data_IF_671056006934
#
_entry.id   IF_671056006934
#
_cell.length_a   1.000
_cell.length_b   1.000
_cell.length_c   1.000
_cell.angle_alpha   90.00
_cell.angle_beta   90.00
_cell.angle_gamma   90.00
#
_symmetry.space_group_name_H-M   'P 1'
#
loop_
_entity.id
_entity.type
_entity.pdbx_description
1 polymer ?
#
# COMPACT_ATOMS: atom_id res chain seq x y z
N UNK A 1 20.74 36.65 54.51
CA UNK A 1 20.80 36.49 53.32
C UNK A 1 19.95 35.40 53.24
N UNK A 2 18.55 35.55 53.09
CA UNK A 2 17.68 36.85 52.60
C UNK A 2 17.93 37.81 51.37
N UNK A 3 16.72 38.52 51.25
CA UNK A 3 17.09 39.51 49.66
C UNK A 3 16.88 38.66 48.41
N UNK A 4 15.95 38.90 48.05
CA UNK A 4 15.21 39.53 46.84
C UNK A 4 16.09 40.15 45.64
N UNK A 5 15.40 39.88 43.81
CA UNK A 5 14.09 40.59 44.18
C UNK A 5 13.82 40.37 42.43
N UNK A 6 12.54 39.94 42.34
CA UNK A 6 11.50 40.98 41.38
C UNK A 6 12.11 41.82 40.30
N UNK A 7 12.48 41.88 39.13
CA UNK A 7 10.72 42.35 38.40
C UNK A 7 11.16 42.35 37.03
N UNK A 8 10.30 42.03 36.01
CA UNK A 8 8.12 42.10 36.10
C UNK A 8 7.69 42.51 34.51
N UNK A 9 6.81 42.06 34.42
CA UNK A 9 5.26 42.79 33.89
C UNK A 9 5.41 43.51 32.68
N UNK A 10 4.86 43.16 31.29
CA UNK A 10 3.87 43.59 31.28
C UNK A 10 2.96 43.09 30.29
N UNK A 11 1.76 42.91 31.18
CA UNK A 11 0.44 42.30 30.59
C UNK A 11 -0.03 43.74 29.48
N UNK A 12 -0.84 43.46 28.17
CA UNK A 12 -1.97 44.53 28.58
C UNK A 12 -2.89 43.79 27.60
N UNK A 13 -4.18 44.32 27.56
CA UNK A 13 -5.51 43.51 28.04
C UNK A 13 -6.18 44.45 26.39
N UNK A 14 -6.94 43.54 25.61
CA UNK A 14 -7.67 44.20 24.84
C UNK A 14 -9.23 43.83 24.59
N UNK A 15 -10.22 44.16 25.67
CA UNK A 15 -11.58 44.05 25.29
C UNK A 15 -12.17 45.39 25.76
N UNK A 16 -12.86 45.95 24.73
CA UNK A 16 -13.58 46.80 24.74
C UNK A 16 -14.64 47.20 23.81
N UNK A 17 -15.58 47.30 23.57
CA UNK A 17 -17.00 47.48 23.42
C UNK A 17 -17.09 48.82 22.85
N UNK A 18 -17.69 48.85 21.61
CA UNK A 18 -19.29 49.20 21.53
C UNK A 18 -19.25 50.83 21.18
N UNK A 19 -19.59 51.15 19.91
CA UNK A 19 -20.67 52.38 19.63
C UNK A 19 -20.94 52.32 17.97
N UNK A 20 -22.46 52.60 17.99
CA UNK A 20 -23.21 53.47 17.64
C UNK A 20 -22.90 53.60 16.52
N UNK A 21 -24.13 53.60 15.01
CA UNK A 21 -24.48 54.73 14.01
C UNK A 21 -25.77 54.02 13.68
N UNK A 22 -26.86 55.57 13.90
CA UNK A 22 -28.29 54.67 13.63
C UNK A 22 -28.65 54.80 12.15
N UNK A 23 -29.59 53.72 11.77
CA UNK A 23 -31.01 53.42 10.74
C UNK A 23 -31.68 55.37 10.03
N UNK A 24 -32.04 54.71 8.95
CA UNK A 24 -33.34 54.68 8.82
C UNK A 24 -33.45 53.95 7.98
N UNK A 25 -34.46 53.01 7.97
CA UNK A 25 -35.97 52.46 7.25
C UNK A 25 -36.59 53.07 6.30
N UNK A 26 -37.41 53.40 5.50
CA UNK A 26 -38.61 52.48 5.54
C UNK A 26 -38.89 51.76 3.77
N UNK A 27 -39.95 51.37 3.77
CA UNK A 27 -41.68 50.89 4.52
C UNK A 27 -42.19 49.46 3.61
N UNK A 28 -42.63 48.64 4.46
CA UNK A 28 -43.94 47.93 4.29
C UNK A 28 -44.10 46.75 3.53
N UNK A 29 -45.11 46.00 3.94
CA UNK A 29 -45.33 44.53 3.16
C UNK A 29 -45.89 43.41 4.04
N UNK A 30 -46.94 43.80 4.61
CA UNK A 30 -47.85 42.70 5.70
C UNK A 30 -48.50 41.45 5.13
N UNK A 31 -48.47 40.38 5.20
CA UNK A 31 -49.95 39.72 4.77
C UNK A 31 -50.14 38.43 5.94
N UNK A 32 -50.95 38.36 6.03
CA UNK A 32 -51.39 37.05 7.09
C UNK A 32 -52.54 36.65 7.08
N UNK A 33 -52.86 35.09 6.70
CA UNK A 33 -54.08 34.29 6.80
C UNK A 33 -53.45 33.08 6.36
N UNK A 34 -54.44 32.08 6.84
CA UNK A 34 -55.31 31.59 7.99
C UNK A 34 -55.81 30.34 7.52
N UNK A 35 -55.31 29.15 8.53
CA UNK A 35 -55.85 27.77 8.66
C UNK A 35 -56.31 26.79 7.91
N UNK A 36 -56.62 25.70 7.92
CA UNK A 36 -56.60 24.56 7.52
C UNK A 36 -58.10 23.96 6.84
N UNK A 37 -58.46 22.91 6.07
CA UNK A 37 -58.59 21.49 6.96
C UNK A 37 -58.26 19.95 6.29
N UNK A 38 -57.80 19.04 6.56
CA UNK A 38 -58.13 17.72 7.25
C UNK A 38 -58.28 17.10 5.35
N UNK A 39 -57.19 15.91 5.65
CA UNK A 39 -57.40 14.44 5.05
C UNK A 39 -57.05 13.66 3.87
N UNK A 40 -56.39 12.55 3.84
CA UNK A 40 -56.52 11.59 2.48
C UNK A 40 -55.34 11.43 1.99
N UNK A 41 -55.00 10.17 2.43
CA UNK A 41 -53.65 9.00 1.43
C UNK A 41 -52.47 9.49 1.09
N UNK A 42 -52.04 8.74 1.87
CA UNK A 42 -50.26 7.76 1.85
C UNK A 42 -49.81 6.62 0.72
N UNK A 43 -49.47 7.57 -0.12
CA UNK A 43 -49.38 6.20 -1.32
C UNK A 43 -48.34 5.03 -0.39
N UNK A 44 -48.86 3.72 -0.90
CA UNK A 44 -47.91 2.61 0.12
C UNK A 44 -46.93 2.44 -0.68
N UNK A 45 -45.50 2.76 -0.40
CA UNK A 45 -44.34 2.05 -0.61
C UNK A 45 -44.33 1.07 0.24
N UNK A 46 -44.77 -0.30 -0.41
CA UNK A 46 -44.46 -1.86 -0.29
C UNK A 46 -43.78 -2.21 -1.46
N UNK A 47 -42.35 -2.39 -1.74
CA UNK A 47 -41.52 -2.87 -2.79
C UNK A 47 -40.48 -3.56 -1.57
N UNK A 48 -40.39 -4.66 -1.29
CA UNK A 48 -39.33 -5.22 -1.17
C UNK A 48 -37.14 -4.96 -0.77
N UNK A 49 -37.31 -4.97 0.27
CA UNK A 49 -35.53 -4.87 0.75
C UNK A 49 -35.94 -5.60 1.50
N UNK A 50 -36.65 -6.60 1.57
CA UNK A 50 -35.81 -8.21 2.77
C UNK A 50 -35.19 -8.98 2.06
N UNK A 51 -33.77 -8.94 1.57
CA UNK A 51 -32.86 -9.56 1.55
C UNK A 51 -32.26 -9.09 3.13
N UNK A 52 -32.22 -10.50 3.53
CA UNK A 52 -31.77 -11.29 4.91
C UNK A 52 -30.49 -11.19 3.98
N UNK A 53 -29.08 -10.39 4.68
CA UNK A 53 -28.01 -9.99 4.22
C UNK A 53 -27.36 -10.32 5.33
N UNK A 54 -27.21 -11.74 5.95
CA UNK A 54 -26.01 -12.18 6.84
C UNK A 54 -24.94 -11.31 6.36
N UNK A 55 -24.70 -9.96 7.04
CA UNK A 55 -24.20 -9.17 6.73
C UNK A 55 -22.52 -9.62 7.83
N UNK A 56 -21.94 -10.40 7.63
CA UNK A 56 -20.90 -10.40 8.22
C UNK A 56 -20.01 -9.24 7.63
N UNK A 57 -19.50 -8.06 8.51
CA UNK A 57 -19.02 -7.17 8.53
C UNK A 57 -17.93 -7.08 7.87
N UNK A 58 -17.30 -6.61 7.02
CA UNK A 58 -15.83 -6.89 5.92
C UNK A 58 -14.55 -6.81 6.89
N UNK A 59 -14.02 -7.98 6.77
CA UNK A 59 -12.52 -7.56 7.45
C UNK A 59 -11.63 -6.71 7.74
N UNK A 60 -11.52 -5.84 6.43
CA UNK A 60 -11.31 -4.68 7.21
C UNK A 60 -11.40 -3.27 6.62
N UNK A 61 -11.68 -2.72 7.11
CA UNK A 61 -11.74 -0.96 6.16
C UNK A 61 -11.98 -0.65 5.06
N UNK A 62 -12.86 -0.50 4.55
CA UNK A 62 -12.98 -0.19 2.63
C UNK A 62 -11.73 0.73 2.47
N UNK A 63 -11.35 1.45 2.99
CA UNK A 63 -10.37 2.00 2.80
C UNK A 63 -8.82 1.54 2.12
N UNK A 64 -8.83 0.36 3.02
CA UNK A 64 -7.63 -0.61 3.00
C UNK A 64 -8.11 -1.41 2.03
N UNK A 65 -9.60 -2.16 1.39
CA UNK A 65 -9.47 -2.90 0.52
C UNK A 65 -9.33 -1.79 -0.67
N UNK A 66 -10.01 -0.54 -1.22
CA UNK A 66 -9.75 0.23 -2.31
C UNK A 66 -8.34 0.18 -2.56
N UNK A 67 -7.33 0.69 -1.74
CA UNK A 67 -5.76 0.73 -1.70
C UNK A 67 -5.59 -0.71 -2.12
N UNK A 68 -5.56 -1.96 -1.75
CA UNK A 68 -5.27 -3.01 -2.06
C UNK A 68 -5.91 -3.27 -3.60
N UNK A 69 -7.06 -2.99 -3.53
CA UNK A 69 -7.61 -2.71 -5.24
C UNK A 69 -6.74 -2.18 -6.31
N UNK A 70 -6.61 -0.91 -5.93
CA UNK A 70 -5.69 -0.15 -6.79
C UNK A 70 -4.25 -0.30 -7.00
N UNK A 71 -3.36 -0.78 -6.26
CA UNK A 71 -2.14 -1.92 -5.89
C UNK A 71 -2.32 -3.26 -6.67
N UNK A 72 -3.65 -3.67 -6.41
CA UNK A 72 -3.33 -4.98 -7.93
C UNK A 72 -3.87 -4.15 -9.00
N UNK A 73 -4.89 -3.37 -9.24
CA UNK A 73 -4.66 -3.73 -10.39
C UNK A 73 -3.52 -2.83 -11.02
N UNK A 74 -2.93 -2.19 -10.65
CA UNK A 74 -1.35 -1.53 -10.92
C UNK A 74 -0.43 -2.71 -11.04
N UNK A 75 -0.11 -3.76 -10.63
CA UNK A 75 0.49 -4.91 -10.53
C UNK A 75 0.06 -5.83 -11.99
N UNK A 76 -1.08 -6.07 -11.86
CA UNK A 76 -1.66 -6.47 -13.06
C UNK A 76 -1.67 -6.02 -14.48
N UNK A 77 -1.90 -4.64 -14.70
CA UNK A 77 -1.62 -3.67 -15.93
C UNK A 77 -0.52 -2.85 -16.05
N UNK A 78 0.62 -2.50 -14.94
CA UNK A 78 1.36 -2.12 -15.01
C UNK A 78 2.93 -2.44 -15.10
N UNK A 79 2.54 -3.83 -14.32
CA UNK A 79 4.14 -4.71 -14.35
C UNK A 79 3.52 -6.33 -14.76
N UNK A 80 2.42 -6.70 -15.58
CA UNK A 80 2.65 -8.11 -16.16
C UNK A 80 2.52 -8.93 -15.02
N UNK A 81 2.23 -8.69 -13.78
CA UNK A 81 2.30 -9.87 -12.15
C UNK A 81 1.05 -10.77 -13.00
N UNK A 82 1.27 -11.90 -12.87
CA UNK A 82 0.49 -13.22 -12.84
C UNK A 82 -0.28 -14.02 -11.29
N UNK A 83 -0.92 -14.38 -11.58
CA UNK A 83 -1.53 -15.48 -10.20
C UNK A 83 -1.75 -14.53 -8.89
N UNK A 84 -2.56 -13.17 -9.00
CA UNK A 84 -2.37 -12.45 -8.47
C UNK A 84 -3.58 -12.26 -7.31
N UNK A 85 -3.52 -12.64 -6.11
CA UNK A 85 -4.42 -13.32 -5.31
C UNK A 85 -4.59 -12.37 -3.95
N UNK A 86 -5.56 -11.95 -3.10
CA UNK A 86 -5.72 -11.28 -2.08
C UNK A 86 -6.48 -11.69 -0.63
N UNK A 87 -5.06 -11.60 0.23
CA UNK A 87 -5.10 -12.08 1.35
C UNK A 87 -5.62 -11.51 2.51
N UNK A 88 -6.89 -11.91 3.29
CA UNK A 88 -7.33 -11.09 4.45
C UNK A 88 -6.76 -11.86 5.82
N UNK A 89 -6.40 -13.09 5.60
CA UNK A 89 -6.25 -13.91 6.73
C UNK A 89 -4.84 -14.33 6.26
N UNK A 90 -3.99 -15.11 7.51
CA UNK A 90 -2.79 -15.71 7.23
C UNK A 90 -2.46 -17.01 5.98
N UNK A 91 -2.05 -17.17 4.96
CA UNK A 91 -2.16 -18.69 4.44
C UNK A 91 -1.77 -19.95 4.82
N UNK A 92 -0.60 -19.29 6.30
CA UNK A 92 -0.63 -20.29 7.06
C UNK A 92 -1.50 -21.02 8.26
N UNK A 93 -1.93 -21.91 8.84
CA UNK A 93 -2.60 -22.19 9.51
C UNK A 93 -2.21 -21.62 11.52
N UNK A 94 -3.03 -20.82 12.14
CA UNK A 94 -4.83 -21.27 12.12
C UNK A 94 -5.03 -20.24 11.42
N UNK A 95 -4.98 -19.63 9.83
CA UNK A 95 -5.83 -18.80 9.08
C UNK A 95 -5.63 -17.68 10.15
N UNK A 96 -5.14 -16.83 10.83
CA UNK A 96 -5.18 -15.49 11.54
C UNK A 96 -5.83 -14.44 10.88
N UNK A 97 -6.41 -13.62 11.00
CA UNK A 97 -7.07 -12.48 10.35
C UNK A 97 -5.57 -11.43 10.71
N UNK A 98 -5.30 -10.99 9.32
CA UNK A 98 -4.08 -10.38 9.07
C UNK A 98 -4.38 -8.90 9.57
N UNK A 99 -3.61 -8.03 10.26
CA UNK A 99 -4.13 -6.70 10.42
C UNK A 99 -4.13 -5.79 9.49
N UNK A 100 -3.95 -6.21 7.95
CA UNK A 100 -4.57 -5.81 6.66
C UNK A 100 -4.40 -6.50 5.61
N UNK A 101 -5.13 -6.13 4.66
CA UNK A 101 -5.19 -7.06 3.43
C UNK A 101 -3.49 -7.26 3.07
N UNK A 102 -3.11 -8.18 2.32
CA UNK A 102 -1.93 -8.74 1.48
C UNK A 102 -2.47 -9.24 0.26
N UNK A 103 -1.59 -9.00 -0.90
CA UNK A 103 -1.53 -9.35 -1.82
C UNK A 103 -0.27 -10.53 -2.14
N UNK A 104 -0.70 -11.43 -2.72
CA UNK A 104 0.38 -12.63 -2.75
C UNK A 104 0.48 -12.85 -4.63
N UNK A 105 1.73 -12.72 -5.20
CA UNK A 105 1.43 -12.84 -7.39
C UNK A 105 2.67 -13.46 -7.44
N UNK A 106 3.11 -13.80 -8.67
CA UNK A 106 4.30 -13.87 -9.18
C UNK A 106 4.40 -12.73 -10.25
N UNK A 107 5.97 -11.94 -10.41
CA UNK A 107 5.83 -11.30 -10.97
C UNK A 107 6.63 -12.01 -12.46
N UNK A 108 6.55 -10.96 -13.64
CA UNK A 108 7.02 -12.02 -15.16
C UNK A 108 8.56 -11.95 -14.86
N UNK A 109 9.36 -11.13 -14.15
CA UNK A 109 10.86 -11.20 -13.79
C UNK A 109 11.02 -10.96 -11.89
N UNK A 110 12.28 -11.93 -11.77
CA UNK A 110 12.70 -11.86 -10.41
C UNK A 110 12.96 -10.72 -9.88
N UNK A 111 12.50 -9.96 -9.10
CA UNK A 111 12.09 -8.73 -8.56
C UNK A 111 13.45 -8.33 -7.69
N UNK A 112 14.38 -9.44 -7.16
CA UNK A 112 15.56 -9.13 -6.21
C UNK A 112 16.05 -10.94 -6.58
N UNK A 113 17.52 -10.64 -6.90
CA UNK A 113 18.53 -12.21 -6.75
C UNK A 113 19.25 -11.41 -5.62
N UNK A 114 19.44 -12.22 -5.51
CA UNK A 114 20.89 -12.23 -4.15
C UNK A 114 22.59 -12.06 -4.64
N UNK A 115 22.89 -11.23 -4.28
CA UNK A 115 24.72 -10.99 -4.46
C UNK A 115 25.28 -12.58 -5.10
N UNK A 116 25.11 -12.83 -3.49
CA UNK A 116 26.00 -14.00 -3.63
C UNK A 116 25.68 -15.62 -4.18
N UNK A 117 24.24 -15.70 -4.88
CA UNK A 117 24.24 -16.52 -5.65
C UNK A 117 24.62 -16.00 -7.06
N UNK A 118 24.81 -14.77 -7.84
CA UNK A 118 25.47 -14.12 -8.69
C UNK A 118 27.20 -14.51 -8.57
N UNK A 119 27.54 -14.95 -7.14
CA UNK A 119 29.01 -14.96 -7.02
C UNK A 119 29.02 -16.48 -7.22
N UNK A 120 28.09 -17.48 -6.28
CA UNK A 120 27.99 -18.81 -7.29
C UNK A 120 27.71 -19.26 -8.36
N UNK A 121 26.93 -18.69 -9.18
CA UNK A 121 27.24 -19.02 -10.47
C UNK A 121 28.49 -18.17 -11.39
N UNK A 122 28.99 -17.27 -11.09
CA UNK A 122 30.45 -17.33 -11.41
C UNK A 122 31.52 -18.41 -11.06
N UNK A 123 31.44 -18.37 -9.33
CA UNK A 123 31.85 -19.43 -8.88
C UNK A 123 32.20 -21.00 -9.59
N UNK A 124 31.16 -21.29 -10.32
CA UNK A 124 30.55 -22.50 -10.61
C UNK A 124 31.40 -22.75 -11.50
N UNK A 125 32.15 -24.17 -12.06
CA UNK A 125 32.73 -23.87 -13.29
C UNK A 125 32.02 -24.62 -14.18
N UNK A 126 31.51 -24.18 -15.76
CA UNK A 126 30.69 -23.76 -16.98
C UNK A 126 29.95 -25.65 -16.90
N UNK A 127 29.53 -25.91 -16.11
CA UNK A 127 29.25 -27.28 -15.80
C UNK A 127 28.18 -27.97 -17.30
N UNK A 128 29.48 -28.47 -18.23
CA UNK A 128 28.56 -29.86 -19.23
C UNK A 128 27.03 -29.79 -19.66
N UNK A 129 26.56 -28.75 -20.16
CA UNK A 129 25.45 -28.49 -21.62
C UNK A 129 25.89 -27.56 -22.57
N UNK A 130 27.23 -28.18 -22.95
CA UNK A 130 27.49 -28.27 -24.90
C UNK A 130 27.60 -29.29 -25.27
N UNK A 131 26.87 -30.61 -25.67
CA UNK A 131 27.52 -31.04 -26.82
C UNK A 131 28.16 -31.28 -27.20
N UNK A 132 29.19 -32.25 -27.45
CA UNK A 132 30.29 -32.14 -28.37
C UNK A 132 29.72 -32.85 -29.75
N UNK A 133 29.33 -31.98 -31.06
CA UNK A 133 29.21 -32.41 -31.98
C UNK A 133 29.16 -31.36 -33.31
N UNK A 134 30.03 -31.98 -34.15
CA UNK A 134 30.13 -31.31 -35.36
C UNK A 134 30.87 -29.56 -35.84
N UNK A 135 32.18 -30.29 -36.11
CA UNK A 135 32.91 -28.53 -36.37
C UNK A 135 32.77 -28.03 -37.72
N UNK A 136 33.37 -26.48 -38.08
CA UNK A 136 33.98 -26.62 -39.28
C UNK A 136 34.30 -24.71 -39.02
N UNK A 137 35.56 -24.96 -39.38
CA UNK A 137 36.30 -23.40 -40.06
C UNK A 137 35.89 -22.16 -39.34
N UNK A 138 37.15 -21.58 -39.68
CA UNK A 138 37.43 -20.06 -39.50
C UNK A 138 36.09 -19.49 -40.66
N UNK A 139 35.56 -18.05 -39.62
CA UNK A 139 35.56 -16.89 -39.98
C UNK A 139 35.38 -15.61 -39.41
N UNK A 140 36.32 -14.72 -38.59
CA UNK A 140 36.16 -13.61 -38.22
C UNK A 140 35.04 -12.67 -38.51
N UNK A 141 34.07 -12.68 -37.84
CA UNK A 141 33.09 -11.39 -38.21
C UNK A 141 32.72 -10.79 -36.89
N UNK A 142 33.44 -9.40 -36.70
CA UNK A 142 33.64 -8.38 -35.45
C UNK A 142 32.53 -7.66 -35.49
N UNK A 143 31.37 -8.07 -35.03
CA UNK A 143 30.06 -7.97 -34.47
C UNK A 143 30.34 -7.46 -32.89
N UNK A 144 30.22 -6.84 -32.69
CA UNK A 144 30.38 -6.13 -31.16
C UNK A 144 29.03 -6.14 -30.16
N UNK A 145 28.38 -7.23 -30.87
CA UNK A 145 26.69 -7.17 -29.86
C UNK A 145 27.61 -7.44 -28.58
N UNK A 146 27.93 -6.59 -27.47
CA UNK A 146 27.73 -6.53 -26.54
C UNK A 146 26.88 -7.40 -25.93
N UNK A 147 26.89 -8.45 -25.03
CA UNK A 147 25.58 -9.17 -24.52
C UNK A 147 24.99 -8.99 -23.79
N UNK A 148 23.54 -8.03 -23.78
CA UNK A 148 23.10 -7.69 -22.82
C UNK A 148 23.12 -8.63 -21.85
N UNK A 149 23.05 -8.23 -20.76
CA UNK A 149 22.72 -8.90 -19.63
C UNK A 149 21.55 -9.62 -19.12
N UNK A 150 21.30 -10.62 -19.91
CA UNK A 150 20.04 -11.60 -19.92
C UNK A 150 20.20 -12.16 -18.65
N UNK A 151 19.08 -11.33 -17.87
CA UNK A 151 18.93 -11.93 -16.64
C UNK A 151 18.82 -13.25 -16.74
N UNK A 152 19.10 -14.35 -16.32
CA UNK A 152 19.35 -15.41 -16.23
C UNK A 152 17.68 -15.98 -16.28
N UNK A 153 17.54 -16.86 -16.96
CA UNK A 153 15.83 -17.74 -16.96
C UNK A 153 15.48 -18.12 -15.93
N UNK A 154 15.53 -17.22 -14.27
CA UNK A 154 15.56 -17.56 -13.08
C UNK A 154 13.51 -17.87 -13.19
N UNK A 155 12.90 -18.86 -12.23
CA UNK A 155 11.70 -19.03 -12.55
C UNK A 155 11.35 -17.96 -11.29
N UNK A 156 10.28 -17.79 -11.70
CA UNK A 156 9.32 -16.44 -11.14
C UNK A 156 8.86 -17.01 -9.77
N UNK A 157 9.35 -16.37 -8.66
CA UNK A 157 8.93 -16.65 -7.23
C UNK A 157 7.57 -16.09 -6.74
N UNK A 158 6.69 -16.71 -6.10
CA UNK A 158 5.67 -16.10 -5.31
C UNK A 158 6.30 -15.09 -4.14
N UNK A 159 5.95 -13.66 -5.13
CA UNK A 159 6.17 -12.37 -3.65
C UNK A 159 4.69 -11.87 -3.44
N UNK A 160 5.13 -11.58 -2.03
CA UNK A 160 4.19 -11.10 -1.43
C UNK A 160 4.39 -8.87 -1.34
N UNK A 161 3.25 -8.92 -1.26
CA UNK A 161 3.01 -7.49 -1.55
C UNK A 161 2.23 -6.60 -0.17
N UNK A 162 2.68 -5.73 0.12
CA UNK A 162 1.91 -5.04 1.18
C UNK A 162 1.96 -3.19 0.51
N UNK A 163 0.08 -3.26 0.35
CA UNK A 163 0.04 -2.28 0.10
C UNK A 163 -0.21 -1.07 1.12
N UNK A 164 0.47 -0.11 1.02
CA UNK A 164 0.49 1.08 1.43
C UNK A 164 0.23 2.59 0.69
N UNK A 165 -0.32 3.60 1.44
CA UNK A 165 -0.59 4.59 1.47
C UNK A 165 0.76 5.82 2.25
N UNK A 166 1.17 7.00 1.14
CA UNK A 166 2.07 7.40 1.50
C UNK A 166 2.16 8.32 2.83
N UNK A 167 0.83 8.89 3.27
CA UNK A 167 0.31 9.36 4.52
C UNK A 167 0.42 8.40 5.75
N UNK A 168 0.57 7.21 5.57
CA UNK A 168 0.41 5.97 6.27
C UNK A 168 1.76 6.27 7.52
N UNK A 169 1.42 6.40 8.54
CA UNK A 169 2.85 5.73 9.74
C UNK A 169 2.72 5.01 10.04
N UNK A 170 4.61 4.37 9.99
CA UNK A 170 4.56 2.99 9.80
C UNK A 170 5.36 2.95 11.46
N UNK A 171 5.53 1.99 12.48
CA UNK A 171 6.15 1.57 13.02
C UNK A 171 6.53 0.23 13.08
N UNK A 172 7.56 0.03 13.76
CA UNK A 172 8.36 -0.83 13.87
C UNK A 172 7.18 -2.75 14.41
N UNK A 173 6.71 -2.56 14.87
CA UNK A 173 5.91 -3.11 15.70
C UNK A 173 4.43 -3.41 14.82
N UNK A 174 4.14 -2.86 14.39
CA UNK A 174 3.05 -3.06 13.27
C UNK A 174 3.60 -3.10 11.96
N UNK A 175 4.72 -3.18 11.78
CA UNK A 175 5.21 -4.27 10.18
C UNK A 175 5.85 -5.70 11.05
N UNK A 176 6.88 -5.62 12.29
CA UNK A 176 6.91 -7.00 12.72
C UNK A 176 5.25 -8.32 12.82
N UNK A 177 3.86 -7.08 13.46
CA UNK A 177 2.66 -7.69 13.27
C UNK A 177 2.36 -8.14 11.92
N UNK A 178 2.87 -7.40 10.51
CA UNK A 178 2.25 -8.19 9.03
C UNK A 178 3.10 -9.35 9.12
N UNK A 179 4.72 -9.22 8.84
CA UNK A 179 5.69 -10.59 8.92
C UNK A 179 5.16 -11.74 10.36
N UNK A 180 4.65 -11.61 11.11
CA UNK A 180 4.35 -12.55 11.84
C UNK A 180 2.68 -13.21 11.10
N UNK A 181 2.70 -12.40 10.19
CA UNK A 181 0.98 -13.10 9.56
C UNK A 181 1.53 -13.82 8.22
N UNK A 182 3.12 -13.23 7.72
CA UNK A 182 3.45 -14.30 6.53
C UNK A 182 4.17 -15.87 7.04
N UNK A 183 3.85 -16.65 5.90
CA UNK A 183 4.48 -17.82 5.56
C UNK A 183 6.07 -17.27 6.21
N UNK A 184 6.35 -19.01 6.46
CA UNK A 184 8.21 -18.90 6.60
C UNK A 184 8.45 -18.99 5.22
N UNK A 185 9.89 -18.14 5.08
CA UNK A 185 10.75 -18.03 4.11
C UNK A 185 11.36 -19.54 3.85
N UNK A 186 11.40 -20.42 2.85
CA UNK A 186 12.05 -21.65 2.40
C UNK A 186 13.43 -21.12 2.56
N UNK A 187 13.64 -20.23 1.91
CA UNK A 187 15.15 -19.75 1.70
C UNK A 187 15.76 -18.69 1.78
N UNK A 188 16.60 -17.73 3.00
CA UNK A 188 16.57 -16.69 3.52
C UNK A 188 15.77 -16.05 4.37
N UNK A 189 15.98 -14.90 4.42
CA UNK A 189 14.96 -14.08 5.49
C UNK A 189 13.87 -14.13 4.70
N UNK A 190 12.95 -13.31 5.74
CA UNK A 190 11.35 -13.33 5.06
C UNK A 190 11.28 -11.97 4.70
N UNK A 191 10.48 -12.13 3.60
CA UNK A 191 10.62 -10.20 2.38
C UNK A 191 9.44 -10.20 2.03
N UNK A 192 9.20 -9.11 2.17
CA UNK A 192 7.83 -7.97 1.37
C UNK A 192 7.85 -6.92 0.58
N UNK A 193 7.36 -7.16 -0.48
CA UNK A 193 7.41 -5.91 -1.41
C UNK A 193 6.24 -4.80 -0.81
N UNK A 194 6.83 -3.81 -0.05
CA UNK A 194 6.18 -2.34 0.25
C UNK A 194 5.29 -1.64 -0.84
N UNK A 195 4.11 -1.88 -1.49
CA UNK A 195 3.91 -1.30 -2.53
C UNK A 195 3.39 0.26 -2.20
N UNK A 196 3.85 1.35 -1.62
CA UNK A 196 3.26 2.43 -1.41
C UNK A 196 2.65 3.48 -2.43
N UNK A 197 1.09 3.30 -2.51
CA UNK A 197 0.15 4.55 -3.40
C UNK A 197 0.47 6.26 -2.66
N UNK A 198 0.79 6.90 -3.96
CA UNK A 198 0.63 8.13 -3.49
C UNK A 198 -0.24 9.02 -3.92
N UNK A 199 -0.80 10.57 -3.72
CA UNK A 199 -2.09 10.74 -4.08
C UNK A 199 -1.97 11.13 -5.54
N UNK A 200 -0.92 11.19 -6.19
CA UNK A 200 -0.82 11.37 -7.62
C UNK A 200 -0.95 10.32 -8.81
N UNK A 201 -1.41 9.27 -7.62
CA UNK A 201 -1.77 8.10 -8.62
C UNK A 201 -0.20 7.22 -8.89
N UNK A 202 1.07 7.43 -8.18
CA UNK A 202 2.09 7.10 -7.97
C UNK A 202 2.06 5.88 -7.46
N UNK A 203 3.01 4.62 -8.05
CA UNK A 203 2.76 3.61 -6.93
C UNK A 203 4.59 3.37 -6.87
N UNK A 204 5.26 3.22 -5.39
CA UNK A 204 6.07 3.19 -5.05
C UNK A 204 6.67 1.87 -4.53
N UNK A 205 7.68 1.16 -5.00
CA UNK A 205 8.10 -0.48 -4.53
C UNK A 205 9.10 -0.43 -3.82
N UNK A 206 8.82 -0.34 -2.72
CA UNK A 206 10.32 -1.39 -1.60
C UNK A 206 10.60 -2.73 -1.45
N UNK A 207 11.61 -3.49 -1.33
CA UNK A 207 12.22 -4.71 -1.04
C UNK A 207 11.79 -4.47 0.65
N UNK A 208 11.40 -5.28 1.35
CA UNK A 208 11.87 -5.11 3.20
C UNK A 208 12.15 -6.46 3.62
N UNK A 209 13.05 -6.87 4.43
CA UNK A 209 13.14 -7.65 4.74
C UNK A 209 13.33 -8.30 6.11
N UNK A 210 12.86 -9.04 6.98
CA UNK A 210 12.53 -9.31 8.40
C UNK A 210 14.33 -10.19 8.85
N UNK A 211 14.79 -8.99 9.83
CA UNK A 211 15.98 -9.42 10.16
C UNK A 211 17.37 -8.59 9.79
N UNK A 212 18.82 -8.96 10.44
CA UNK A 212 19.76 -8.10 9.83
C UNK A 212 20.45 -8.78 8.42
N UNK A 213 20.27 -8.15 7.55
CA UNK A 213 21.23 -8.58 6.00
C UNK A 213 21.91 -8.18 6.46
N UNK A 214 22.90 -8.85 5.98
CA UNK A 214 24.75 -9.08 6.63
C UNK A 214 25.25 -8.42 5.87
N UNK A 215 25.86 -6.63 5.89
CA UNK A 215 26.51 -5.68 5.05
C UNK A 215 27.42 -5.98 4.69
N UNK A 216 27.25 -5.37 2.95
CA UNK A 216 28.22 -5.99 2.49
C UNK A 216 29.78 -5.10 2.96
N UNK A 217 30.38 -6.13 2.84
CA UNK A 217 32.00 -5.73 3.23
C UNK A 217 32.94 -5.74 1.81
N UNK A 218 32.83 -4.05 1.60
CA UNK A 218 33.50 -3.81 0.13
C UNK A 218 34.94 -3.82 0.45
#
# INVERSE_FOLDING_TARGET
MEMLSQNADCADQNSRQEKDEKEPRPRFGTGTAKEQPTTTLSPPAKTMASRVASSTAPPHPPHLLALTSQIHHNLLHQHDWASLTTHTHSPTPPHNLLPRPLLSGLPPHRIYTHPDTQLHQLMSPPSATSSPDGGTDHTENNDAHQPQPTTPDLPPQPEWVLPTHIDEKWSLSRLHQVFSGLPPADDGPKRVLLATAGTDSTVVYYILHEGIVKPRQN
#
